data_IF_900767151670
#
_entry.id   IF_900767151670
#
_cell.length_a   1.000
_cell.length_b   1.000
_cell.length_c   1.000
_cell.angle_alpha   90.00
_cell.angle_beta   90.00
_cell.angle_gamma   90.00
#
_symmetry.space_group_name_H-M   'P 1'
#
loop_
_entity.id
_entity.type
_entity.pdbx_description
1 polymer ?
#
# COMPACT_ATOMS: atom_id res chain seq x y z
N UNK A 1 -11.99 6.11 8.80
CA UNK A 1 -10.72 5.08 9.88
C UNK A 1 -9.54 5.94 9.82
N UNK A 2 -8.85 6.44 10.82
CA UNK A 2 -7.85 7.63 10.68
C UNK A 2 -6.72 6.85 10.89
N UNK A 3 -5.81 7.07 10.55
CA UNK A 3 -4.19 5.74 10.67
C UNK A 3 -3.22 7.22 10.54
N UNK A 4 -2.55 6.66 11.63
CA UNK A 4 -1.26 7.19 11.59
C UNK A 4 0.16 6.63 10.72
N UNK A 5 1.10 7.58 10.15
CA UNK A 5 1.85 7.16 9.16
C UNK A 5 2.93 6.58 9.63
N UNK A 6 3.63 5.57 9.92
CA UNK A 6 4.72 5.30 10.65
C UNK A 6 5.73 4.79 9.67
N UNK A 7 5.16 4.25 8.73
CA UNK A 7 6.61 4.33 7.34
C UNK A 7 5.95 5.62 6.42
N UNK A 8 6.47 6.04 5.80
CA UNK A 8 6.24 7.04 4.60
C UNK A 8 5.34 6.69 3.60
N UNK A 9 4.32 7.39 3.04
CA UNK A 9 3.92 7.25 1.89
C UNK A 9 4.76 7.94 0.39
N UNK A 10 5.46 7.10 -0.79
CA UNK A 10 6.09 8.03 -1.67
C UNK A 10 5.11 8.81 -2.12
N UNK A 11 5.42 10.26 -2.58
CA UNK A 11 5.08 11.45 -2.77
C UNK A 11 4.03 12.11 -1.66
N UNK A 12 3.99 11.53 -0.02
CA UNK A 12 3.54 12.13 0.06
C UNK A 12 4.13 12.33 1.51
N UNK A 13 4.93 12.84 2.22
CA UNK A 13 6.54 12.94 2.68
C UNK A 13 5.64 13.79 4.12
N UNK A 14 4.44 14.74 3.85
CA UNK A 14 4.24 15.22 4.50
C UNK A 14 2.82 15.18 5.68
N UNK A 15 2.74 13.94 5.08
CA UNK A 15 1.45 13.50 5.68
C UNK A 15 1.64 12.35 6.97
N UNK A 16 1.19 12.74 7.73
CA UNK A 16 1.18 11.95 9.47
C UNK A 16 0.05 11.15 9.50
N UNK A 17 -1.10 11.47 9.08
CA UNK A 17 -1.99 10.65 9.10
C UNK A 17 -3.05 10.45 7.95
N UNK A 18 -3.92 9.78 7.76
CA UNK A 18 -4.44 9.60 6.54
C UNK A 18 -6.07 8.86 7.28
N UNK A 19 -7.34 9.53 6.59
CA UNK A 19 -8.42 9.35 6.40
C UNK A 19 -8.54 8.04 5.40
N UNK A 20 -8.87 6.65 6.04
CA UNK A 20 -9.84 5.52 5.02
C UNK A 20 -11.48 5.61 4.90
N UNK A 21 -11.23 5.78 3.95
CA UNK A 21 -12.55 5.59 3.31
C UNK A 21 -13.03 4.53 2.38
N UNK A 22 -14.28 3.54 2.77
CA UNK A 22 -14.70 2.46 1.60
C UNK A 22 -15.05 2.75 0.48
N UNK A 23 -15.21 3.11 -0.91
CA UNK A 23 -15.61 3.39 -2.00
C UNK A 23 -16.70 2.38 -2.84
N UNK A 24 -16.21 1.27 -2.47
CA UNK A 24 -17.04 0.01 -3.47
C UNK A 24 -16.30 -1.15 -2.13
N UNK A 25 -16.68 -2.44 -2.99
CA UNK A 25 -16.30 -3.82 -2.44
C UNK A 25 -14.65 -4.01 -3.25
N UNK A 26 -14.51 -3.00 -3.79
CA UNK A 26 -12.90 -3.41 -4.30
C UNK A 26 -12.16 -2.35 -3.89
N UNK A 27 -12.65 -1.02 -4.25
CA UNK A 27 -11.81 0.33 -4.21
C UNK A 27 -12.37 0.88 -2.80
N UNK A 28 -11.36 1.67 -2.48
CA UNK A 28 -11.07 2.27 -1.24
C UNK A 28 -10.08 3.71 -1.57
N UNK A 29 -10.37 4.71 -0.64
CA UNK A 29 -9.48 6.24 -0.94
C UNK A 29 -9.26 6.43 0.76
N UNK A 30 -7.79 7.47 0.54
CA UNK A 30 -7.33 7.52 1.41
C UNK A 30 -7.11 8.85 1.25
N UNK A 31 -7.51 9.49 2.37
CA UNK A 31 -7.58 11.10 2.44
C UNK A 31 -6.38 11.56 3.67
N UNK A 32 -5.53 12.69 2.81
CA UNK A 32 -4.26 13.10 3.89
C UNK A 32 -4.50 13.77 4.64
N UNK A 33 -4.36 13.82 6.66
CA UNK A 33 -5.27 14.93 6.74
C UNK A 33 -4.61 16.23 7.18
N UNK A 34 -3.17 16.56 6.50
CA UNK A 34 -2.34 17.58 6.59
C UNK A 34 -2.79 18.51 5.10
N UNK A 35 -2.51 18.01 4.12
CA UNK A 35 -2.88 18.68 2.85
C UNK A 35 -4.38 18.42 1.96
N UNK A 36 -5.09 16.99 2.42
CA UNK A 36 -6.12 16.79 2.14
C UNK A 36 -6.61 16.41 0.65
N UNK A 37 -5.14 15.82 0.07
CA UNK A 37 -4.87 15.46 -1.00
C UNK A 37 -5.30 13.38 -0.53
N UNK A 38 -5.84 13.23 -2.10
CA UNK A 38 -6.76 11.56 -1.84
C UNK A 38 -5.75 10.63 -2.69
N UNK A 39 -5.47 9.43 -2.29
CA UNK A 39 -5.02 8.24 -3.25
C UNK A 39 -6.25 7.17 -3.24
N UNK A 40 -6.49 6.81 -4.29
CA UNK A 40 -7.14 5.81 -4.32
C UNK A 40 -6.45 4.76 -4.37
N UNK A 41 -7.34 3.57 -3.69
CA UNK A 41 -6.53 2.27 -3.21
C UNK A 41 -7.65 0.89 -3.52
N UNK A 42 -6.63 -0.16 -4.12
CA UNK A 42 -7.99 -1.10 -4.57
C UNK A 42 -7.40 -2.43 -3.17
N UNK A 43 -7.76 -3.10 -3.24
CA UNK A 43 -8.24 -4.75 -1.92
C UNK A 43 -8.31 -5.62 -2.91
N UNK A 44 -7.85 -6.38 -3.35
CA UNK A 44 -8.38 -7.61 -3.42
C UNK A 44 -7.56 -8.81 -2.55
N UNK A 45 -8.71 -10.12 -2.48
CA UNK A 45 -8.53 -11.02 -1.70
C UNK A 45 -7.96 -12.23 -2.77
N UNK A 46 -7.78 -11.76 -4.17
CA UNK A 46 -7.17 -12.71 -5.00
C UNK A 46 -5.75 -12.42 -5.14
N UNK A 47 -5.01 -11.64 -5.13
CA UNK A 47 -3.26 -11.99 -5.25
C UNK A 47 -2.49 -12.58 -3.90
N UNK A 48 -3.79 -14.21 -4.06
CA UNK A 48 -3.11 -15.21 -2.86
C UNK A 48 -1.92 -15.58 -3.66
N UNK A 49 -1.43 -15.45 -4.59
CA UNK A 49 -0.27 -16.17 -5.40
C UNK A 49 0.77 -15.10 -4.70
N UNK A 50 0.41 -13.66 -4.26
CA UNK A 50 2.02 -12.81 -4.36
C UNK A 50 2.50 -13.29 -2.33
N UNK A 51 3.21 -14.14 -2.53
CA UNK A 51 3.85 -14.53 -1.25
C UNK A 51 5.08 -13.31 -0.96
N UNK A 52 5.21 -12.28 0.39
CA UNK A 52 5.99 -12.16 0.81
C UNK A 52 6.14 -11.99 1.82
N UNK A 53 7.54 -11.10 2.69
CA UNK A 53 7.82 -11.29 4.19
C UNK A 53 7.97 -9.68 4.36
N UNK A 54 7.51 -9.72 5.40
CA UNK A 54 7.66 -8.05 5.96
C UNK A 54 8.72 -8.02 6.72
N UNK A 55 9.80 -6.74 6.64
CA UNK A 55 11.03 -6.85 7.09
C UNK A 55 10.43 -6.70 9.02
N UNK A 56 11.14 -7.17 9.66
CA UNK A 56 10.54 -7.28 11.21
C UNK A 56 10.67 -5.58 11.74
N UNK A 57 11.64 -4.48 11.16
CA UNK A 57 11.34 -3.19 11.56
C UNK A 57 9.97 -3.11 11.22
N UNK A 58 9.29 -3.35 9.94
CA UNK A 58 7.83 -2.50 9.60
C UNK A 58 7.06 -3.22 10.40
N UNK A 59 7.24 -4.56 10.55
CA UNK A 59 5.95 -5.39 11.56
C UNK A 59 6.02 -4.63 12.85
N UNK A 60 7.30 -4.18 13.52
CA UNK A 60 7.28 -3.67 14.72
C UNK A 60 6.73 -2.13 14.37
N UNK A 61 7.25 -1.70 13.73
CA UNK A 61 6.48 0.00 13.53
C UNK A 61 4.76 -0.05 13.57
N UNK A 62 4.39 -0.55 12.79
CA UNK A 62 3.11 -1.19 12.74
C UNK A 62 2.10 -1.99 13.94
N UNK A 63 3.54 -2.31 14.61
CA UNK A 63 2.57 -3.37 15.68
C UNK A 63 2.17 -4.52 15.35
N UNK A 64 2.32 -5.08 14.58
CA UNK A 64 1.42 -6.04 14.07
C UNK A 64 1.65 -7.49 14.92
N UNK A 65 0.72 -7.59 15.74
CA UNK A 65 0.61 -9.08 16.52
C UNK A 65 0.26 -10.30 15.33
N UNK A 66 -1.16 -9.92 14.68
CA UNK A 66 -1.84 -10.85 13.99
C UNK A 66 -2.00 -10.79 12.70
N UNK A 67 -1.60 -11.77 11.79
CA UNK A 67 -2.10 -10.94 10.15
C UNK A 67 -3.51 -10.55 9.88
N UNK A 68 -4.37 -11.41 10.72
CA UNK A 68 -5.54 -11.55 10.61
C UNK A 68 -6.42 -9.04 10.87
N UNK A 69 -5.28 -8.99 11.71
CA UNK A 69 -5.13 -7.52 12.05
C UNK A 69 -5.14 -6.35 10.87
N UNK A 70 -4.14 -6.93 9.98
CA UNK A 70 -3.86 -5.91 8.95
C UNK A 70 -5.09 -5.76 7.66
N UNK A 71 -4.65 -5.10 6.93
CA UNK A 71 -5.34 -4.53 5.40
C UNK A 71 -4.23 -4.53 4.50
N UNK A 72 -4.73 -4.89 3.56
CA UNK A 72 -3.24 -4.82 2.19
C UNK A 72 -3.86 -4.37 1.26
N UNK A 73 -3.80 -2.80 0.75
CA UNK A 73 -4.04 -1.84 -0.40
C UNK A 73 -2.84 -1.60 -1.47
N UNK A 74 -3.33 -1.50 -2.75
CA UNK A 74 -2.49 -1.33 -3.63
C UNK A 74 -2.79 0.05 -4.60
N UNK A 75 -1.60 1.09 -4.11
CA UNK A 75 -2.08 2.25 -5.19
C UNK A 75 -2.93 1.62 -6.42
N UNK A 76 -3.83 2.48 -6.55
CA UNK A 76 -4.64 2.25 -8.26
C UNK A 76 -5.13 3.64 -9.09
N UNK A 77 -4.19 3.74 -10.07
CA UNK A 77 -3.86 5.15 -10.42
C UNK A 77 -4.72 5.10 -11.70
N UNK A 78 -6.16 5.79 -11.47
CA UNK A 78 -7.22 5.51 -12.66
C UNK A 78 -7.12 6.64 -13.49
N UNK A 79 -6.72 5.97 -15.14
CA UNK A 79 -6.81 6.83 -16.36
C UNK A 79 -8.16 7.34 -16.99
N UNK A 80 -8.31 8.37 -17.97
CA UNK A 80 -9.38 8.52 -18.43
C UNK A 80 -10.03 7.56 -19.46
N UNK A 81 -8.99 6.70 -20.54
CA UNK A 81 -8.95 5.32 -20.40
C UNK A 81 -9.02 4.21 -19.47
N UNK A 82 -9.92 3.24 -19.15
CA UNK A 82 -9.92 2.35 -18.04
C UNK A 82 -8.64 0.87 -18.70
N UNK A 83 -8.29 0.95 -20.00
CA UNK A 83 -7.31 0.41 -20.29
C UNK A 83 -6.10 0.57 -19.77
N UNK A 84 -6.05 1.70 -19.29
CA UNK A 84 -4.72 2.80 -19.25
C UNK A 84 -4.21 2.82 -18.11
N UNK A 85 -5.65 2.30 -16.67
CA UNK A 85 -5.06 2.13 -15.63
C UNK A 85 -4.03 1.56 -15.21
N UNK A 86 -3.61 1.80 -14.09
CA UNK A 86 -1.94 1.09 -13.90
C UNK A 86 -2.47 0.73 -12.15
N UNK A 87 -1.80 -0.58 -11.69
CA UNK A 87 -1.99 -0.22 -10.04
C UNK A 87 -0.19 -1.15 -9.76
N UNK A 88 -0.42 -0.17 -8.66
CA UNK A 88 1.50 -0.21 -8.34
C UNK A 88 1.59 -1.69 -7.02
N UNK A 89 1.98 -2.80 -7.60
CA UNK A 89 1.71 -4.13 -6.66
C UNK A 89 2.96 -4.23 -6.14
N UNK A 90 4.15 -3.53 -6.24
CA UNK A 90 5.65 -3.72 -5.65
C UNK A 90 5.68 -2.57 -4.29
N UNK A 91 4.22 -1.90 -4.34
CA UNK A 91 4.79 -0.98 -3.11
C UNK A 91 3.07 -1.04 -2.26
N UNK A 92 2.94 -1.86 -1.55
CA UNK A 92 1.17 -2.15 -1.01
C UNK A 92 1.50 -1.19 0.42
N UNK A 93 0.39 -0.99 0.48
CA UNK A 93 0.09 -0.27 1.84
C UNK A 93 -0.69 -1.43 2.99
N UNK A 94 0.40 -1.14 3.97
CA UNK A 94 -0.34 -1.89 5.02
C UNK A 94 -1.19 -0.98 6.49
N UNK A 95 -1.84 -1.91 6.83
CA UNK A 95 -3.12 -1.06 7.96
C UNK A 95 -3.06 -2.02 8.93
N UNK A 96 -2.46 -1.55 10.00
CA UNK A 96 -2.96 -2.23 11.13
C UNK A 96 -4.29 -1.88 11.40
N UNK A 97 -5.74 -2.13 11.43
CA UNK A 97 -6.16 -2.29 12.23
C UNK A 97 -6.96 -2.19 13.92
N UNK A 98 -5.92 -2.57 14.62
CA UNK A 98 -5.80 -2.25 15.56
C UNK A 98 -4.92 -1.52 16.51
N UNK A 99 -3.83 -0.92 15.81
CA UNK A 99 -2.75 -0.28 16.62
C UNK A 99 -3.27 1.26 15.28
N UNK A 100 -3.94 1.10 14.61
CA UNK A 100 -4.30 2.55 14.02
C UNK A 100 -3.26 3.43 12.97
N UNK A 101 -2.21 2.49 13.05
CA UNK A 101 -1.02 2.55 12.45
C UNK A 101 -0.88 1.89 10.88
N UNK A 102 -0.31 2.78 9.73
CA UNK A 102 -0.06 2.41 8.16
C UNK A 102 1.30 2.84 8.00
N UNK A 103 1.84 2.25 6.63
CA UNK A 103 3.03 2.00 5.78
C UNK A 103 3.22 1.57 4.19
N UNK A 104 3.91 2.31 4.04
CA UNK A 104 4.52 1.55 2.29
C UNK A 104 5.33 0.63 2.77
N UNK A 105 5.35 -0.26 1.96
CA UNK A 105 6.19 -1.14 2.03
C UNK A 105 6.77 -1.57 0.45
N UNK A 106 8.38 -1.50 -0.11
CA UNK A 106 8.78 -2.07 -1.23
C UNK A 106 8.90 -3.35 -0.86
N UNK A 107 8.18 -3.94 -2.04
CA UNK A 107 8.84 -5.40 -2.43
C UNK A 107 9.80 -6.05 -3.19
N UNK A 108 10.75 -6.58 -2.59
CA UNK A 108 11.75 -7.02 -3.56
C UNK A 108 11.74 -8.16 -4.78
N UNK A 109 11.91 -7.60 -5.83
CA UNK A 109 11.51 -8.71 -7.01
C UNK A 109 12.10 -9.85 -6.63
N UNK A 110 13.17 -9.39 -6.56
CA UNK A 110 14.28 -10.82 -6.09
C UNK A 110 13.66 -11.72 -4.85
N UNK A 111 13.12 -11.29 -4.26
CA UNK A 111 12.03 -12.49 -2.96
C UNK A 111 11.09 -12.56 -3.55
N UNK A 112 10.43 -12.04 -4.61
CA UNK A 112 9.36 -12.21 -5.55
C UNK A 112 9.02 -12.90 -6.40
N UNK A 113 10.86 -13.48 -7.22
CA UNK A 113 10.83 -14.44 -7.97
C UNK A 113 10.96 -13.76 -9.50
N UNK A 114 10.91 -12.41 -9.36
CA UNK A 114 10.81 -11.60 -10.36
C UNK A 114 11.46 -11.13 -10.96
N UNK A 115 12.89 -11.26 -10.81
CA UNK A 115 14.37 -11.00 -11.18
C UNK A 115 14.19 -10.29 -13.31
N UNK A 116 13.61 -11.04 -13.57
CA UNK A 116 13.80 -10.90 -14.59
C UNK A 116 13.26 -9.30 -15.76
N UNK A 117 12.24 -9.23 -14.56
CA UNK A 117 11.15 -7.64 -14.35
C UNK A 117 12.91 -6.39 -14.68
N UNK A 118 13.88 -6.69 -13.84
CA UNK A 118 14.76 -6.13 -13.24
C UNK A 118 15.51 -5.61 -15.05
N UNK A 119 15.71 -6.00 -15.71
CA UNK A 119 16.28 -6.10 -17.06
C UNK A 119 15.57 -5.33 -17.80
N UNK A 120 14.02 -5.17 -17.79
CA UNK A 120 12.98 -4.50 -18.50
C UNK A 120 12.53 -3.07 -17.95
N UNK A 121 13.00 -3.19 -16.71
CA UNK A 121 12.76 -1.66 -15.82
C UNK A 121 13.59 -0.49 -16.03
N UNK A 122 13.57 0.36 -16.48
CA UNK A 122 14.27 1.64 -16.30
C UNK A 122 15.13 2.06 -14.94
N UNK A 123 16.47 1.58 -15.26
CA UNK A 123 17.44 2.30 -14.54
C UNK A 123 17.35 3.83 -14.06
N UNK A 124 16.44 4.03 -12.95
CA UNK A 124 16.56 5.34 -12.34
C UNK A 124 17.43 5.62 -11.59
#
# INVERSE_FOLDING_TARGET
MKFEVVTPIDGFEREKEFELSKLDDFFSMIKGVETGETIRLMSFGALKSLEFELPKDFVAKLEIENISDISIFYIFVLQAQTSDSSMNIFAPLIMNNKSMKMGQIHLDLHELGLDSLNDILPKF
#
